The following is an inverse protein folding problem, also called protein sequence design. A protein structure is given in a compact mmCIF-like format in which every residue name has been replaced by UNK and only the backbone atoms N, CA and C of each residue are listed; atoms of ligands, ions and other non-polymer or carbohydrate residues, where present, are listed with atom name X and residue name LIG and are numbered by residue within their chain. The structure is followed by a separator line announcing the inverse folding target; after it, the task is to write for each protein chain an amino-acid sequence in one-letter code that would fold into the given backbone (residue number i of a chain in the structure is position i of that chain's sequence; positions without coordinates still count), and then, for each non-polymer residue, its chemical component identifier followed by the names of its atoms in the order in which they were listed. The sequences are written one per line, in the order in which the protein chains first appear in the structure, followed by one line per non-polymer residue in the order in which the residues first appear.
data_IF_365900726692
#
_entry.id   IF_365900726692
#
_cell.length_a   1.000
_cell.length_b   1.000
_cell.length_c   1.000
_cell.angle_alpha   90.00
_cell.angle_beta   90.00
_cell.angle_gamma   90.00
#
_symmetry.space_group_name_H-M   'P 1'
#
loop_
_entity.id
_entity.type
_entity.pdbx_description
1 polymer ?
#
# COMPACT_ATOMS: atom_id res chain seq x y z
N UNK A 1 -38.83 49.13 21.39
CA UNK A 1 -39.02 47.57 20.49
C UNK A 1 -37.84 47.22 21.65
N UNK A 2 -37.32 46.47 22.69
CA UNK A 2 -36.67 46.16 23.62
C UNK A 2 -35.04 45.89 23.18
N UNK A 3 -33.85 46.07 23.45
CA UNK A 3 -32.51 45.98 23.55
C UNK A 3 -32.39 44.38 23.59
N UNK A 4 -31.42 43.80 23.23
CA UNK A 4 -30.97 42.96 23.64
C UNK A 4 -29.22 42.58 22.84
N UNK A 5 -28.18 43.87 23.57
CA UNK A 5 -26.51 43.80 23.38
C UNK A 5 -26.34 42.48 23.89
N UNK A 6 -25.69 41.78 23.07
CA UNK A 6 -24.61 40.44 23.92
C UNK A 6 -23.22 40.84 24.27
N UNK A 7 -23.14 40.94 25.64
CA UNK A 7 -21.41 41.35 26.16
C UNK A 7 -20.72 39.60 25.30
N UNK A 8 -20.06 40.56 25.25
CA UNK A 8 -18.50 39.43 25.01
C UNK A 8 -17.68 39.88 26.44
N UNK A 9 -17.75 38.75 27.08
CA UNK A 9 -17.30 38.82 28.45
C UNK A 9 -15.72 37.94 27.68
N UNK A 10 -14.74 38.66 28.21
CA UNK A 10 -13.64 38.38 28.36
C UNK A 10 -13.06 37.16 28.81
N UNK A 11 -12.56 36.05 27.80
CA UNK A 11 -12.02 34.93 28.18
C UNK A 11 -10.44 34.98 29.01
N UNK A 12 -10.26 35.45 30.30
CA UNK A 12 -9.00 35.30 30.99
C UNK A 12 -7.70 34.80 30.61
N UNK A 13 -6.52 34.57 30.47
CA UNK A 13 -5.54 34.06 30.18
C UNK A 13 -5.17 32.89 31.03
N UNK A 14 -5.67 31.46 30.62
CA UNK A 14 -5.24 30.67 31.15
C UNK A 14 -3.84 30.42 31.35
N UNK A 15 -3.38 30.34 32.85
CA UNK A 15 -1.86 29.74 32.92
C UNK A 15 -1.73 28.60 32.67
N UNK A 16 -0.79 28.76 31.57
CA UNK A 16 -0.25 27.66 30.82
C UNK A 16 0.81 26.75 31.64
N UNK A 17 0.07 25.81 32.15
CA UNK A 17 1.18 24.39 32.57
C UNK A 17 1.79 23.86 31.59
N UNK A 18 3.52 24.49 32.17
CA UNK A 18 4.96 24.53 31.47
C UNK A 18 5.78 23.29 31.54
N UNK A 19 4.92 22.28 29.92
CA UNK A 19 4.59 21.52 30.43
C UNK A 19 6.55 20.60 30.46
N UNK A 20 6.71 19.69 31.00
CA UNK A 20 8.16 19.39 31.83
C UNK A 20 8.60 18.98 30.56
N UNK A 21 9.71 19.64 29.90
CA UNK A 21 10.74 19.41 29.12
C UNK A 21 11.09 18.35 28.69
N UNK A 22 10.69 17.60 28.06
CA UNK A 22 11.32 16.43 27.25
C UNK A 22 12.84 16.50 26.88
N UNK A 23 13.69 15.38 27.66
CA UNK A 23 15.06 15.24 27.79
C UNK A 23 15.17 15.25 25.87
N UNK A 24 16.23 16.20 25.82
CA UNK A 24 16.95 16.67 24.72
C UNK A 24 17.96 15.20 24.46
N UNK A 25 17.83 14.29 23.71
CA UNK A 25 18.71 13.39 23.46
C UNK A 25 19.40 13.93 22.60
N UNK A 26 20.66 13.87 22.97
CA UNK A 26 22.21 14.24 22.17
C UNK A 26 22.07 13.81 20.82
N UNK A 27 23.04 14.48 19.91
CA UNK A 27 22.90 14.11 19.03
C UNK A 27 23.97 12.77 18.44
N UNK A 28 24.45 12.48 19.08
CA UNK A 28 25.01 11.42 18.93
C UNK A 28 24.42 10.11 19.62
N UNK A 29 23.53 10.16 20.48
CA UNK A 29 22.34 9.45 20.65
C UNK A 29 21.48 8.86 19.62
N UNK A 30 21.08 10.39 19.15
CA UNK A 30 20.09 10.14 17.47
C UNK A 30 21.39 9.56 16.82
N UNK A 31 22.25 9.55 16.45
CA UNK A 31 23.39 9.42 15.41
C UNK A 31 23.49 7.73 15.63
N UNK A 32 23.87 7.33 16.79
CA UNK A 32 23.74 5.48 17.43
C UNK A 32 22.61 5.04 17.40
N UNK A 33 21.28 5.76 17.53
CA UNK A 33 20.15 4.71 17.24
C UNK A 33 19.89 4.81 15.73
N UNK A 34 20.38 6.14 14.82
CA UNK A 34 20.34 5.53 13.20
C UNK A 34 20.97 4.69 12.97
N UNK A 35 22.07 4.70 13.23
CA UNK A 35 23.27 3.64 13.35
C UNK A 35 22.86 2.23 13.47
N UNK A 36 22.24 2.10 14.33
CA UNK A 36 21.39 0.34 15.04
C UNK A 36 19.60 0.36 13.70
N UNK A 37 20.04 0.15 12.73
CA UNK A 37 19.34 -0.30 11.79
C UNK A 37 18.07 -0.73 12.27
N UNK A 38 16.65 -0.95 11.91
CA UNK A 38 15.68 -1.18 12.68
C UNK A 38 15.63 -2.85 11.96
N UNK A 39 15.71 -3.91 12.73
CA UNK A 39 15.48 -5.14 12.36
C UNK A 39 14.74 -5.52 11.06
N UNK A 40 15.16 -6.02 10.13
CA UNK A 40 14.07 -6.50 8.99
C UNK A 40 12.89 -7.45 10.27
N UNK A 41 12.05 -7.13 9.30
CA UNK A 41 11.11 -8.46 9.52
C UNK A 41 10.63 -8.83 8.87
N UNK A 42 9.64 -10.07 8.22
CA UNK A 42 8.51 -10.09 7.26
C UNK A 42 7.72 -9.21 6.99
N UNK A 43 6.97 -9.04 6.34
CA UNK A 43 5.97 -8.26 6.07
C UNK A 43 5.13 -9.14 4.63
N UNK A 44 4.06 -9.18 5.11
CA UNK A 44 3.13 -9.53 3.63
C UNK A 44 2.22 -8.00 3.22
N UNK A 45 2.36 -7.67 2.29
CA UNK A 45 1.83 -5.90 1.66
C UNK A 45 0.77 -6.61 0.69
N UNK A 46 -0.29 -5.86 0.38
CA UNK A 46 -0.55 -5.33 -0.69
C UNK A 46 -0.05 -4.44 -1.31
N UNK A 47 0.17 -4.05 -2.95
CA UNK A 47 0.92 -2.77 -2.75
C UNK A 47 -0.06 -2.40 -4.26
N UNK A 48 -0.37 -1.54 -4.81
CA UNK A 48 -0.64 -0.55 -6.12
C UNK A 48 0.06 0.09 -6.64
N UNK A 49 0.38 0.51 -7.59
CA UNK A 49 1.29 1.48 -8.06
C UNK A 49 -0.11 1.91 -9.10
N UNK A 50 0.13 3.30 -9.19
CA UNK A 50 -1.16 4.17 -10.31
C UNK A 50 -0.89 5.40 -10.20
N UNK A 51 -1.15 6.13 -11.39
CA UNK A 51 -1.12 7.93 -11.56
C UNK A 51 -2.90 8.15 -11.24
N UNK A 52 -2.67 8.99 -10.82
CA UNK A 52 -4.07 9.61 -10.64
C UNK A 52 -4.78 10.16 -12.04
N UNK A 53 -5.83 10.12 -12.57
CA UNK A 53 -6.47 10.01 -13.76
C UNK A 53 -5.69 9.95 -14.70
N UNK A 54 -4.80 9.19 -14.80
CA UNK A 54 -4.31 8.54 -16.42
C UNK A 54 -4.09 7.08 -15.90
N UNK A 55 -3.96 6.15 -17.28
CA UNK A 55 -3.15 4.75 -17.23
C UNK A 55 -2.12 5.39 -16.69
N UNK A 56 -1.23 3.85 -16.16
CA UNK A 56 0.47 3.70 -15.73
C UNK A 56 0.85 3.21 -17.13
N UNK A 57 1.81 3.77 -17.28
CA UNK A 57 2.66 2.84 -18.23
C UNK A 57 3.28 2.05 -18.45
N UNK A 58 2.92 0.95 -19.02
CA UNK A 58 3.03 -0.90 -19.44
C UNK A 58 4.43 -0.98 -19.02
N UNK A 59 4.99 0.02 -19.99
CA UNK A 59 6.67 -0.33 -19.80
C UNK A 59 7.21 -0.61 -18.36
N UNK A 60 6.80 0.52 -17.45
CA UNK A 60 6.98 -0.19 -16.22
C UNK A 60 7.36 -1.56 -15.40
N UNK A 61 6.01 -2.50 -16.19
CA UNK A 61 5.54 -3.61 -15.09
C UNK A 61 7.45 -4.75 -15.51
N UNK A 62 7.92 -4.97 -16.45
CA UNK A 62 9.57 -4.97 -16.11
C UNK A 62 10.42 -5.20 -14.92
N UNK A 63 10.31 -3.33 -14.50
CA UNK A 63 10.91 -3.50 -13.65
C UNK A 63 10.41 -3.60 -11.71
N UNK A 64 8.97 -4.18 -12.07
CA UNK A 64 8.48 -4.54 -10.84
C UNK A 64 8.51 -5.96 -10.82
N UNK A 65 8.89 -6.84 -12.12
CA UNK A 65 9.18 -8.32 -12.08
C UNK A 65 10.42 -8.27 -11.52
N UNK A 66 11.39 -6.95 -11.79
CA UNK A 66 13.20 -7.16 -11.37
C UNK A 66 12.80 -7.06 -9.34
N UNK A 67 11.99 -6.22 -9.22
CA UNK A 67 11.97 -6.13 -7.55
C UNK A 67 10.97 -7.17 -7.09
N UNK A 68 10.54 -8.06 -7.12
CA UNK A 68 9.99 -9.19 -7.23
C UNK A 68 11.10 -10.22 -7.05
N UNK A 69 12.17 -10.31 -7.95
CA UNK A 69 13.23 -11.09 -8.11
C UNK A 69 14.19 -10.92 -6.92
N UNK A 70 14.43 -9.70 -7.00
CA UNK A 70 15.20 -9.47 -6.16
C UNK A 70 15.55 -8.89 -4.59
N UNK A 71 13.88 -8.63 -4.56
CA UNK A 71 13.54 -8.43 -2.64
C UNK A 71 12.98 -8.77 -2.26
N UNK A 72 11.87 -9.79 -2.72
CA UNK A 72 10.61 -10.60 -2.53
C UNK A 72 11.21 -12.17 -2.31
N UNK A 73 10.62 -12.23 -0.94
CA UNK A 73 10.42 -14.14 -1.03
C UNK A 73 9.48 -14.52 -2.00
N UNK A 74 8.31 -14.08 -1.61
CA UNK A 74 7.44 -14.63 -2.80
C UNK A 74 6.66 -13.55 -3.35
N UNK A 75 5.50 -13.28 -4.51
CA UNK A 75 5.00 -12.14 -4.93
C UNK A 75 4.39 -12.28 -6.09
N UNK A 76 3.24 -11.55 -6.14
CA UNK A 76 3.05 -11.81 -7.75
C UNK A 76 2.61 -10.05 -8.24
N UNK A 77 2.40 -9.85 -8.86
CA UNK A 77 2.31 -8.45 -9.67
C UNK A 77 1.52 -8.90 -10.99
N UNK A 78 -0.10 -7.74 -11.07
CA UNK A 78 -0.74 -8.13 -12.56
C UNK A 78 -0.64 -6.55 -13.23
N UNK A 79 -1.21 -6.30 -13.92
CA UNK A 79 -1.53 -5.35 -15.17
C UNK A 79 -3.54 -5.44 -14.33
N UNK A 80 -4.26 -4.47 -13.82
CA UNK A 80 -5.39 -4.00 -13.58
C UNK A 80 -6.02 -2.94 -14.24
N UNK A 81 -7.29 -2.83 -14.52
CA UNK A 81 -8.07 -1.53 -14.40
C UNK A 81 -8.53 -1.57 -13.43
N UNK A 82 -8.80 0.09 -13.07
CA UNK A 82 -9.51 0.39 -11.65
C UNK A 82 -10.88 0.24 -11.59
N UNK A 83 -11.88 -0.04 -10.62
CA UNK A 83 -12.91 -0.38 -10.91
C UNK A 83 -14.32 0.70 -11.54
N UNK A 84 -13.36 2.16 -11.03
CA UNK A 84 -14.32 3.34 -10.96
C UNK A 84 -14.35 4.47 -11.86
N UNK A 85 -12.82 4.45 -12.62
CA UNK A 85 -12.45 5.40 -13.91
C UNK A 85 -11.37 4.23 -14.48
N UNK A 86 -11.39 3.23 -14.42
CA UNK A 86 -10.94 2.26 -15.53
C UNK A 86 -9.75 2.50 -15.90
N UNK A 87 -8.61 3.37 -14.88
CA UNK A 87 -6.84 3.40 -15.30
C UNK A 87 -6.51 2.10 -15.51
N UNK A 88 -5.43 1.93 -15.67
CA UNK A 88 -4.39 0.92 -15.65
C UNK A 88 -3.49 1.26 -14.43
N UNK A 89 -3.55 0.03 -13.86
CA UNK A 89 -2.27 0.16 -12.30
C UNK A 89 -2.18 -1.21 -12.38
N UNK A 90 -0.52 -1.28 -11.93
CA UNK A 90 -0.40 -2.37 -11.07
C UNK A 90 -0.29 -2.81 -9.79
N UNK A 91 -1.02 -4.30 -9.74
CA UNK A 91 -1.62 -4.94 -8.21
C UNK A 91 -0.65 -5.97 -8.01
N UNK A 92 -0.03 -5.76 -6.67
CA UNK A 92 0.62 -6.42 -6.33
C UNK A 92 0.50 -7.54 -5.03
N UNK A 93 0.85 -8.81 -4.42
CA UNK A 93 0.79 -9.15 -3.41
C UNK A 93 2.42 -9.52 -2.93
N UNK A 94 2.95 -9.46 -1.68
CA UNK A 94 4.50 -9.64 -1.71
C UNK A 94 4.71 -10.07 -0.45
N UNK A 95 5.58 -11.04 -0.07
CA UNK A 95 6.21 -10.85 1.19
C UNK A 95 7.83 -10.65 0.84
N UNK A 96 7.96 -9.76 1.88
CA UNK A 96 9.20 -9.22 1.89
C UNK A 96 10.04 -9.27 3.46
N UNK A 97 11.73 -9.05 3.47
CA UNK A 97 12.18 -8.88 4.70
C UNK A 97 12.59 -7.37 4.72
N UNK A 98 11.73 -6.38 5.24
CA UNK A 98 11.99 -4.95 5.40
C UNK A 98 11.93 -4.60 6.80
N UNK A 99 12.64 -3.25 7.13
CA UNK A 99 12.41 -2.51 8.48
C UNK A 99 10.84 -2.06 8.53
N UNK A 100 10.04 -1.47 7.50
CA UNK A 100 9.15 -0.83 7.55
C UNK A 100 8.42 -1.10 6.07
N UNK A 101 7.04 -0.55 6.13
CA UNK A 101 6.15 -0.91 5.11
C UNK A 101 6.88 0.80 4.07
N UNK A 102 6.97 1.30 4.40
CA UNK A 102 7.91 2.58 4.18
C UNK A 102 8.70 2.99 3.19
N UNK A 103 9.70 1.84 3.71
CA UNK A 103 11.10 1.16 2.84
C UNK A 103 10.97 0.84 2.01
N UNK A 104 9.87 -0.53 1.78
CA UNK A 104 8.99 -1.06 0.72
C UNK A 104 9.01 -0.14 -0.55
N UNK A 105 7.79 0.45 -0.29
CA UNK A 105 7.63 2.25 -0.84
C UNK A 105 8.41 2.89 -1.63
N UNK A 106 9.53 3.30 -0.67
CA UNK A 106 10.72 3.76 -1.56
C UNK A 106 11.64 2.77 -2.15
N UNK A 107 11.49 1.81 -2.07
CA UNK A 107 12.41 0.77 -2.71
C UNK A 107 11.66 0.44 -4.40
N UNK A 108 10.60 0.38 -4.12
CA UNK A 108 9.81 0.17 -5.72
C UNK A 108 9.31 1.18 -6.40
N UNK A 109 9.74 2.36 -5.58
CA UNK A 109 10.21 3.77 -6.41
C UNK A 109 11.01 4.06 -6.98
N UNK A 110 12.33 3.47 -6.07
CA UNK A 110 13.45 3.59 -6.94
C UNK A 110 13.34 2.40 -8.34
N UNK A 111 12.75 1.10 -8.50
CA UNK A 111 13.11 0.70 -9.53
C UNK A 111 11.79 1.15 -10.29
N UNK A 112 11.10 1.86 -10.44
CA UNK A 112 10.05 2.72 -11.13
C UNK A 112 11.18 3.89 -11.62
N UNK A 113 12.50 4.16 -10.98
CA UNK A 113 13.03 5.75 -11.04
C UNK A 113 11.65 6.59 -10.79
N UNK A 114 11.15 6.79 -9.97
CA UNK A 114 10.63 7.50 -9.14
C UNK A 114 10.76 8.34 -8.42
N UNK A 115 12.45 8.40 -7.40
CA UNK A 115 12.72 9.23 -6.23
C UNK A 115 12.77 10.56 -6.54
N UNK A 116 13.05 10.71 -7.84
CA UNK A 116 13.61 12.34 -8.40
C UNK A 116 12.40 12.70 -9.46
N UNK A 117 12.00 11.66 -10.25
CA UNK A 117 11.11 12.42 -11.43
C UNK A 117 9.89 11.25 -11.73
N UNK A 118 9.12 11.57 -10.31
CA UNK A 118 7.71 10.73 -10.41
C UNK A 118 6.67 11.24 -11.69
N UNK A 119 6.01 10.58 -12.17
CA UNK A 119 5.25 11.61 -12.56
C UNK A 119 3.81 12.28 -11.61
N UNK A 120 3.24 13.27 -12.34
CA UNK A 120 2.58 13.98 -11.25
C UNK A 120 1.10 12.59 -10.97
N UNK A 121 0.96 12.79 -9.43
CA UNK A 121 -0.08 11.92 -9.56
C UNK A 121 0.10 10.34 -9.37
N UNK A 122 1.64 10.48 -9.28
CA UNK A 122 2.10 8.73 -9.24
C UNK A 122 2.07 8.34 -7.97
N UNK A 123 1.31 7.32 -7.23
CA UNK A 123 1.67 6.04 -5.83
C UNK A 123 1.78 5.08 -6.29
N UNK A 124 2.61 4.57 -4.74
CA UNK A 124 2.70 3.47 -4.35
C UNK A 124 2.52 3.66 -3.12
N UNK A 125 0.99 2.64 -2.93
CA UNK A 125 0.37 2.66 -2.06
C UNK A 125 0.62 0.82 -1.41
N UNK A 126 1.74 0.72 -0.17
CA UNK A 126 1.79 -0.44 0.67
C UNK A 126 0.89 -0.97 1.67
N UNK A 127 -0.22 -1.44 1.65
CA UNK A 127 -0.81 -1.87 2.65
C UNK A 127 -0.41 -3.29 3.37
N UNK A 128 -0.27 -3.34 5.17
CA UNK A 128 -0.26 -4.75 5.41
C UNK A 128 -1.38 -5.45 5.13
N UNK A 129 -1.41 -7.04 5.08
CA UNK A 129 -2.06 -7.82 5.24
C UNK A 129 -2.54 -8.36 6.75
N UNK A 130 -4.12 -8.60 6.33
CA UNK A 130 -4.80 -8.32 7.95
C UNK A 130 -4.92 -9.61 8.51
N UNK A 131 -4.41 -10.51 7.59
CA UNK A 131 -4.96 -12.27 7.80
C UNK A 131 -6.61 -12.59 7.93
N UNK A 132 -7.08 -11.44 7.31
CA UNK A 132 -8.72 -11.63 7.50
C UNK A 132 -9.40 -11.35 6.04
N UNK A 133 -10.63 -12.15 5.84
CA UNK A 133 -11.36 -12.30 4.83
C UNK A 133 -9.86 -11.92 3.14
N UNK A 134 -10.39 -11.10 2.45
CA UNK A 134 -9.65 -10.79 0.99
C UNK A 134 -8.02 -10.83 1.45
N UNK A 135 -7.90 -10.03 2.58
CA UNK A 135 -6.49 -9.07 2.99
C UNK A 135 -6.06 -10.33 3.59
N UNK A 136 -5.76 -11.65 2.81
CA UNK A 136 -4.19 -12.46 2.89
C UNK A 136 -3.49 -12.60 1.93
N UNK A 137 -2.09 -13.35 1.97
CA UNK A 137 -2.09 -13.64 1.21
C UNK A 137 -2.36 -14.40 -0.30
N UNK A 138 -2.98 -15.36 0.33
CA UNK A 138 -3.83 -16.45 -1.25
C UNK A 138 -4.82 -15.05 -1.72
N UNK A 139 -5.28 -14.73 -0.78
CA UNK A 139 -6.25 -13.88 -0.96
C UNK A 139 -6.68 -12.39 -2.19
N UNK A 140 -5.25 -12.10 -1.98
CA UNK A 140 -4.57 -11.32 -2.41
C UNK A 140 -3.62 -11.88 -4.31
N UNK A 141 -3.57 -12.87 -3.91
CA UNK A 141 -3.24 -13.84 -5.49
C UNK A 141 -4.42 -13.89 -6.07
N UNK A 142 -5.24 -14.29 -5.82
CA UNK A 142 -6.90 -14.50 -6.76
C UNK A 142 -7.03 -12.92 -6.53
N UNK A 143 -7.00 -11.58 -6.05
CA UNK A 143 -7.25 -10.78 -6.40
C UNK A 143 -6.11 -10.59 -7.56
N UNK A 144 -4.97 -10.29 -7.78
CA UNK A 144 -4.23 -10.37 -8.82
C UNK A 144 -4.51 -10.79 -10.33
N UNK A 145 -5.45 -12.09 -9.85
CA UNK A 145 -6.24 -13.27 -11.14
C UNK A 145 -7.29 -12.42 -11.47
N UNK A 146 -8.02 -11.39 -11.25
CA UNK A 146 -9.53 -10.66 -11.80
C UNK A 146 -9.54 -10.64 -12.98
N UNK A 147 -8.68 -9.76 -13.72
CA UNK A 147 -8.16 -9.60 -15.26
C UNK A 147 -7.70 -10.41 -16.06
N UNK A 148 -8.01 -11.74 -15.66
CA UNK A 148 -7.00 -13.00 -16.49
C UNK A 148 -7.76 -12.89 -17.90
N UNK A 149 -8.92 -12.15 -18.14
CA UNK A 149 -9.87 -12.60 -19.33
C UNK A 149 -9.56 -11.47 -20.16
N UNK A 150 -8.92 -10.25 -19.79
CA UNK A 150 -9.09 -9.31 -20.04
C UNK A 150 -7.60 -8.64 -21.17
N UNK A 151 -7.82 -7.62 -22.51
CA UNK A 151 -6.87 -7.75 -23.19
C UNK A 151 -5.43 -7.56 -22.81
N UNK A 152 -5.47 -6.48 -22.05
CA UNK A 152 -4.25 -5.86 -20.96
C UNK A 152 -4.03 -6.86 -20.16
N UNK A 153 -4.15 -7.76 -19.92
CA UNK A 153 -3.82 -8.39 -18.64
C UNK A 153 -2.37 -8.89 -18.97
N UNK A 154 -1.75 -8.69 -17.84
CA UNK A 154 0.16 -9.28 -17.96
C UNK A 154 -0.23 -9.68 -16.66
N UNK A 155 0.84 -10.53 -15.97
CA UNK A 155 1.00 -11.11 -14.33
C UNK A 155 2.61 -11.76 -14.60
N UNK A 156 3.31 -11.69 -13.46
CA UNK A 156 4.31 -12.12 -13.05
C UNK A 156 4.29 -12.95 -11.64
N UNK A 157 4.70 -13.72 -11.41
CA UNK A 157 4.47 -14.64 -10.53
C UNK A 157 6.30 -15.12 -9.77
N UNK A 158 6.42 -14.69 -8.65
CA UNK A 158 7.94 -14.77 -7.97
C UNK A 158 7.78 -16.30 -7.07
N UNK A 159 8.38 -17.29 -7.11
CA UNK A 159 8.31 -18.15 -5.86
C UNK A 159 6.65 -18.59 -5.22
N UNK A 160 6.06 -18.28 -6.01
CA UNK A 160 4.42 -18.52 -5.46
C UNK A 160 4.45 -20.00 -6.75
N UNK A 161 3.61 -20.68 -5.88
CA UNK A 161 2.94 -22.48 -6.65
C UNK A 161 1.83 -21.78 -7.27
N UNK A 162 1.51 -22.86 -8.45
CA UNK A 162 0.30 -22.69 -9.23
C UNK A 162 -0.77 -23.14 -8.24
N UNK A 163 -0.38 -23.99 -7.37
CA UNK A 163 -1.28 -24.38 -6.16
C UNK A 163 -1.96 -23.22 -5.07
N UNK A 164 -1.06 -22.82 -5.19
CA UNK A 164 -1.77 -21.26 -3.93
C UNK A 164 -2.28 -19.88 -4.94
N UNK A 165 -2.12 -20.17 -6.59
CA UNK A 165 -2.65 -19.25 -7.54
C UNK A 165 -4.17 -19.94 -7.39
N UNK A 166 -3.95 -21.22 -7.48
CA UNK A 166 -5.55 -21.69 -7.91
C UNK A 166 -6.63 -21.74 -6.68
N UNK A 167 -5.61 -21.53 -5.59
CA UNK A 167 -6.39 -21.54 -4.15
C UNK A 167 -7.20 -20.23 -4.00
N UNK A 168 -5.74 -19.01 -4.13
CA UNK A 168 -6.41 -17.36 -4.20
C UNK A 168 -7.68 -17.70 -5.54
N UNK A 169 -7.54 -18.06 -6.13
CA UNK A 169 -8.28 -17.28 -7.55
C UNK A 169 -10.05 -18.46 -6.57
N UNK A 170 -9.93 -19.41 -5.94
CA UNK A 170 -11.06 -20.33 -5.53
C UNK A 170 -11.40 -19.39 -4.25
N UNK A 171 -10.71 -18.54 -3.86
CA UNK A 171 -10.92 -17.95 -2.70
C UNK A 171 -12.33 -16.92 -2.89
N UNK A 172 -11.21 -15.85 -3.99
CA UNK A 172 -11.42 -14.77 -4.74
C UNK A 172 -12.94 -14.90 -5.35
N UNK A 173 -13.30 -15.94 -5.99
CA UNK A 173 -14.53 -15.97 -6.62
C UNK A 173 -15.17 -16.55 -5.50
N UNK A 174 -15.41 -17.28 -4.36
CA UNK A 174 -15.77 -17.70 -3.41
C UNK A 174 -16.69 -16.16 -2.56
N UNK A 175 -15.71 -15.20 -2.47
CA UNK A 175 -15.67 -14.08 -1.41
C UNK A 175 -16.49 -13.35 -2.28
N UNK A 176 -16.48 -13.16 -3.59
CA UNK A 176 -17.17 -12.19 -4.25
C UNK A 176 -18.43 -12.58 -4.47
N UNK A 177 -18.29 -13.73 -5.19
CA UNK A 177 -20.00 -14.33 -4.69
C UNK A 177 -20.95 -14.27 -4.11
N UNK A 178 -20.20 -14.35 -2.13
CA UNK A 178 -21.12 -14.23 -0.95
C UNK A 178 -21.28 -12.58 -1.04
N UNK A 179 -20.56 -11.77 -1.58
CA UNK A 179 -20.32 -9.36 -1.19
C UNK A 179 -21.76 -9.50 -2.50
N UNK A 180 -21.70 -10.20 -3.45
CA UNK A 180 -23.00 -9.87 -4.28
C UNK A 180 -24.27 -10.43 -3.60
N UNK A 181 -24.30 -11.26 -2.92
CA UNK A 181 -26.10 -11.72 -2.23
C UNK A 181 -26.65 -10.67 -1.36
N UNK A 182 -25.26 -9.83 -0.17
CA UNK A 182 -26.15 -9.21 0.77
C UNK A 182 -26.67 -8.05 0.28
N UNK A 183 -26.19 -7.11 -1.61
CA UNK A 183 -26.62 -6.27 -1.84
C UNK A 183 -27.80 -5.74 -2.44
N UNK A 184 -28.54 -7.10 -2.47
CA UNK A 184 -30.23 -7.55 -3.30
C UNK A 184 -30.77 -7.66 -2.36
N UNK A 185 -30.63 -7.55 -1.16
CA UNK A 185 -31.56 -7.36 0.42
C UNK A 185 -32.19 -6.16 0.83
#
# INVERSE_FOLDING_TARGET
MKNLARSCEAVGPSASKRGRGRPRISEEEKMARRERGKPKKMLELSVTVSIGGSDIDVALFPRLKMFLEEEAIAGMCSIERGGTVFHLHFQMVVRVMATSIVAVSKKIKQYLGWETDSPVGANVLCRALKQKNMLTFHGMLGYCMKDMDQPHYENFAHNVSVDDIKKGILLYTTMGLMSSRTASA
#
